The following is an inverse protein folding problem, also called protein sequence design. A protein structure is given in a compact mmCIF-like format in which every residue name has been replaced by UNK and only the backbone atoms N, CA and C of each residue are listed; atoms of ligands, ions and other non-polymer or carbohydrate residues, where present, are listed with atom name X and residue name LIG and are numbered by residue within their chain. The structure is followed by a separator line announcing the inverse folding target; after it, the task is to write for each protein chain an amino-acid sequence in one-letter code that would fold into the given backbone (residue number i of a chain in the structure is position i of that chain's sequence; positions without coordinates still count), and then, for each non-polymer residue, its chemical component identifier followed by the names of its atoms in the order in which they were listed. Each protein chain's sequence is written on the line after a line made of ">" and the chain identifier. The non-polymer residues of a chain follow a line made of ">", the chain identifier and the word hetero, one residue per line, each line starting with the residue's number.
data_IF_236346390970
#
_entry.id   IF_236346390970
#
_cell.length_a   1.000
_cell.length_b   1.000
_cell.length_c   1.000
_cell.angle_alpha   90.00
_cell.angle_beta   90.00
_cell.angle_gamma   90.00
#
_symmetry.space_group_name_H-M   'P 1'
#
loop_
_entity.id
_entity.type
_entity.pdbx_description
1 polymer ?
#
# COMPACT_ATOMS: atom_id res chain seq x y z
N UNK A 1 -4.02 17.59 3.55
CA UNK A 1 -2.79 16.69 3.32
C UNK A 1 -2.65 15.73 4.58
N UNK A 2 -2.86 14.73 3.77
CA UNK A 2 -2.55 13.29 5.37
C UNK A 2 -0.97 13.11 5.17
N UNK A 3 -1.29 12.71 6.26
CA UNK A 3 0.27 12.56 7.46
C UNK A 3 1.15 10.72 7.12
N UNK A 4 2.33 10.62 7.22
CA UNK A 4 2.49 9.33 7.50
C UNK A 4 2.30 9.13 8.79
N UNK A 5 2.34 9.86 9.74
CA UNK A 5 2.08 9.64 11.19
C UNK A 5 1.61 10.34 11.64
N UNK A 6 1.00 9.72 12.78
CA UNK A 6 -0.01 11.16 13.91
C UNK A 6 0.96 11.74 14.69
N UNK A 7 0.02 12.83 15.58
CA UNK A 7 0.61 13.22 16.03
C UNK A 7 1.86 12.43 17.04
N UNK A 8 1.50 11.33 17.49
CA UNK A 8 2.56 10.41 18.70
C UNK A 8 3.05 9.34 18.01
N UNK A 9 3.40 9.76 16.50
CA UNK A 9 4.60 8.84 15.98
C UNK A 9 3.68 7.51 15.25
N UNK A 10 2.51 7.18 15.58
CA UNK A 10 2.43 6.12 14.77
C UNK A 10 1.82 6.25 13.38
N UNK A 11 2.53 5.32 12.79
CA UNK A 11 2.24 5.14 11.31
C UNK A 11 0.11 4.87 10.78
N UNK A 12 0.46 5.97 10.10
CA UNK A 12 -1.06 6.37 9.57
C UNK A 12 -1.93 5.58 8.60
N UNK A 13 -1.09 4.44 8.43
CA UNK A 13 -1.50 3.48 6.94
C UNK A 13 -2.56 2.94 6.82
N UNK A 14 -3.64 2.31 8.05
CA UNK A 14 -4.74 2.26 7.96
C UNK A 14 -5.79 3.73 6.85
N UNK A 15 -5.50 4.33 7.90
CA UNK A 15 -5.98 5.47 7.20
C UNK A 15 -5.88 5.85 5.84
N UNK A 16 -4.87 6.19 5.40
CA UNK A 16 -4.13 6.53 4.45
C UNK A 16 -4.83 5.66 3.13
N UNK A 17 -4.46 4.05 3.20
CA UNK A 17 -5.38 2.83 2.66
C UNK A 17 -6.46 3.28 2.31
N UNK A 18 -7.03 3.37 3.24
CA UNK A 18 -8.95 3.19 3.48
C UNK A 18 -9.58 4.48 2.79
N UNK A 19 -9.18 5.73 3.10
CA UNK A 19 -9.21 6.86 2.14
C UNK A 19 -8.57 7.17 0.84
N UNK A 20 -7.87 6.02 0.39
CA UNK A 20 -7.59 6.47 -1.31
C UNK A 20 -8.45 5.83 -2.35
N UNK A 21 -9.22 6.72 -3.12
CA UNK A 21 -9.93 6.47 -4.04
C UNK A 21 -9.80 5.27 -4.74
N UNK A 22 -8.37 4.50 -5.09
CA UNK A 22 -8.41 3.11 -5.22
C UNK A 22 -8.75 1.83 -4.50
N UNK A 23 -8.43 2.03 -3.41
CA UNK A 23 -9.22 1.32 -2.24
C UNK A 23 -10.71 1.19 -2.43
N UNK A 24 -11.32 2.26 -2.21
CA UNK A 24 -12.55 2.77 -1.74
C UNK A 24 -13.39 2.05 -3.22
N UNK A 25 -12.87 2.46 -4.54
CA UNK A 25 -13.54 1.88 -5.94
C UNK A 25 -13.31 0.35 -6.01
N UNK A 26 -12.10 -0.48 -5.35
CA UNK A 26 -12.14 -1.81 -4.89
C UNK A 26 -12.99 -2.78 -4.29
N UNK A 27 -13.24 -2.00 -2.80
CA UNK A 27 -13.65 -2.04 -2.44
C UNK A 27 -15.87 -2.36 -1.94
N UNK A 28 -15.83 -1.60 -3.45
CA UNK A 28 -17.19 -0.50 -3.43
C UNK A 28 -18.75 -2.27 -3.27
N UNK A 29 -18.14 -2.81 -4.31
CA UNK A 29 -18.45 -4.62 -4.16
C UNK A 29 -18.67 -5.11 -3.34
N UNK A 30 -17.40 -5.07 -2.19
CA UNK A 30 -17.05 -5.70 -1.07
C UNK A 30 -16.00 -7.17 -1.48
N UNK A 31 -15.65 -7.16 -3.02
CA UNK A 31 -14.77 -7.94 -3.56
C UNK A 31 -13.88 -7.59 -4.49
N UNK A 32 -13.43 -8.20 -5.28
CA UNK A 32 -11.62 -7.89 -5.92
C UNK A 32 -11.79 -8.81 -6.84
N UNK A 33 -12.45 -8.05 -8.52
CA UNK A 33 -12.31 -8.67 -9.21
C UNK A 33 -10.62 -9.22 -9.82
N UNK A 34 -10.42 -10.09 -11.09
CA UNK A 34 -9.28 -9.78 -12.01
C UNK A 34 -9.13 -8.71 -12.68
N UNK A 35 -9.73 -8.22 -13.32
CA UNK A 35 -9.55 -7.09 -13.63
C UNK A 35 -9.60 -5.57 -12.51
N UNK A 36 -9.90 -5.56 -11.73
CA UNK A 36 -9.51 -4.49 -10.85
C UNK A 36 -8.28 -4.88 -9.92
N UNK A 37 -7.39 -6.22 -9.61
CA UNK A 37 -6.16 -6.73 -9.12
C UNK A 37 -5.46 -6.01 -10.35
N UNK A 38 -5.68 -6.30 -11.84
CA UNK A 38 -5.04 -5.45 -12.73
C UNK A 38 -4.91 -4.16 -12.92
N UNK A 39 -5.70 -3.72 -12.92
CA UNK A 39 -5.76 -2.17 -12.99
C UNK A 39 -5.31 -1.82 -11.57
N UNK A 40 -4.87 -2.27 -10.62
CA UNK A 40 -4.35 -1.78 -9.52
C UNK A 40 -3.01 -1.95 -9.61
N UNK A 41 -2.32 -3.24 -10.43
CA UNK A 41 -1.18 -3.59 -10.83
C UNK A 41 -0.71 -2.19 -11.65
N UNK A 42 -0.99 -1.87 -12.43
CA UNK A 42 -1.08 -0.98 -13.74
C UNK A 42 -0.91 0.60 -12.89
N UNK A 43 -1.79 0.94 -12.14
CA UNK A 43 -1.41 2.16 -11.18
C UNK A 43 -0.47 2.22 -10.42
N UNK A 44 -0.10 0.81 -9.78
CA UNK A 44 1.06 1.01 -9.07
C UNK A 44 2.21 1.42 -9.81
N UNK A 45 2.17 0.52 -11.16
CA UNK A 45 3.72 0.98 -11.97
C UNK A 45 3.64 1.76 -12.49
N UNK A 46 2.98 2.42 -12.75
CA UNK A 46 2.47 4.08 -13.07
C UNK A 46 3.22 5.28 -12.04
N UNK A 47 3.00 4.84 -10.77
CA UNK A 47 3.13 5.74 -9.90
C UNK A 47 4.47 5.35 -9.44
N UNK A 48 5.57 4.01 -9.89
CA UNK A 48 6.95 3.73 -9.34
C UNK A 48 7.44 4.31 -10.85
N UNK A 49 6.89 4.69 -12.01
CA UNK A 49 7.47 5.30 -13.04
C UNK A 49 7.71 6.61 -12.87
N UNK A 50 6.72 7.19 -12.08
CA UNK A 50 6.99 8.44 -11.87
C UNK A 50 8.16 9.05 -10.58
N UNK A 51 8.16 8.09 -9.97
CA UNK A 51 9.22 8.05 -8.81
C UNK A 51 10.18 7.98 -9.92
N UNK A 52 10.56 7.18 -10.47
CA UNK A 52 12.15 7.03 -10.98
C UNK A 52 12.48 7.67 -11.27
N UNK A 53 11.33 9.14 -12.35
CA UNK A 53 11.49 10.40 -12.88
C UNK A 53 11.91 11.45 -11.98
N UNK A 54 11.67 11.28 -10.71
CA UNK A 54 11.16 12.34 -9.88
C UNK A 54 12.44 12.45 -8.65
N UNK A 55 12.73 11.39 -8.61
CA UNK A 55 13.46 10.82 -7.44
C UNK A 55 15.29 10.66 -8.03
N UNK A 56 16.32 11.07 -7.13
CA UNK A 56 17.74 10.60 -7.73
C UNK A 56 17.94 9.14 -7.18
N UNK A 57 18.59 8.64 -7.40
CA UNK A 57 18.97 7.32 -7.34
C UNK A 57 19.21 6.97 -5.80
N UNK A 58 19.76 7.21 -4.65
CA UNK A 58 19.78 7.14 -3.37
C UNK A 58 18.44 7.53 -2.86
N UNK A 59 17.48 8.52 -3.09
CA UNK A 59 16.13 8.50 -3.19
C UNK A 59 15.44 7.28 -3.10
N UNK A 60 15.25 6.73 -4.62
CA UNK A 60 15.02 5.63 -5.26
C UNK A 60 15.13 4.42 -4.47
N UNK A 61 16.09 4.75 -3.50
CA UNK A 61 16.85 2.87 -3.34
C UNK A 61 16.07 3.19 -1.90
N UNK A 62 15.85 4.29 -1.18
CA UNK A 62 15.20 4.59 0.40
C UNK A 62 13.90 4.06 0.00
N UNK A 63 13.13 4.78 -1.30
CA UNK A 63 11.49 4.51 -1.72
C UNK A 63 11.54 2.97 -1.69
N UNK A 64 12.10 2.15 -2.26
CA UNK A 64 11.92 1.00 -2.66
C UNK A 64 12.61 0.07 -1.14
N UNK A 65 13.54 0.31 -0.51
CA UNK A 65 13.44 -0.01 0.74
C UNK A 65 12.31 0.42 1.67
N UNK A 66 11.81 1.32 1.61
CA UNK A 66 10.51 1.43 2.38
C UNK A 66 9.17 0.62 2.25
N UNK A 67 9.45 0.33 0.63
CA UNK A 67 8.58 -0.42 0.11
C UNK A 67 8.40 -1.74 0.49
N UNK A 68 9.33 -2.28 0.28
CA UNK A 68 10.03 -3.41 0.71
C UNK A 68 9.36 -4.15 2.40
N UNK A 69 9.85 -3.20 3.38
CA UNK A 69 9.46 -3.34 4.66
C UNK A 69 7.78 -3.24 4.98
N UNK A 70 7.02 -2.28 4.05
CA UNK A 70 5.59 -2.30 3.83
C UNK A 70 5.25 -3.35 3.02
N UNK A 71 6.14 -4.10 2.64
CA UNK A 71 5.42 -5.20 1.68
C UNK A 71 5.33 -6.57 2.72
N UNK A 72 6.49 -6.54 3.43
CA UNK A 72 6.83 -7.87 4.50
C UNK A 72 5.90 -7.46 5.57
N UNK A 73 5.47 -6.30 6.08
CA UNK A 73 4.37 -5.87 7.04
C UNK A 73 3.05 -6.21 6.77
N UNK A 74 2.44 -6.03 5.40
CA UNK A 74 1.21 -6.54 4.96
C UNK A 74 1.23 -8.16 5.03
N UNK A 75 2.83 -9.23 4.53
CA UNK A 75 2.38 -10.57 4.30
C UNK A 75 2.49 -10.92 5.77
N UNK A 76 3.10 -10.51 6.61
CA UNK A 76 3.27 -10.66 7.82
C UNK A 76 1.38 -10.69 8.72
N UNK A 77 1.08 -9.05 8.50
CA UNK A 77 -0.05 -8.81 9.05
C UNK A 77 -1.40 -10.21 8.25
N UNK A 78 -0.84 -10.47 7.22
CA UNK A 78 -2.04 -11.46 6.52
C UNK A 78 -2.05 -12.81 6.80
N UNK A 79 -0.83 -13.38 7.70
CA UNK A 79 -0.56 -14.22 8.02
C UNK A 79 -1.13 -14.54 9.47
N UNK A 80 -1.07 -13.10 9.96
CA UNK A 80 -1.56 -13.54 11.26
C UNK A 80 -2.79 -13.35 11.87
N UNK A 81 -3.51 -12.82 11.07
CA UNK A 81 -5.40 -13.04 10.66
C UNK A 81 -5.55 -14.21 10.50
N UNK A 82 -4.79 -14.90 9.15
CA UNK A 82 -5.34 -16.08 9.33
C UNK A 82 -5.28 -17.43 10.18
N UNK A 83 -3.87 -16.85 10.56
CA UNK A 83 -4.00 -17.82 12.03
C UNK A 83 -4.57 -17.80 12.83
N UNK A 84 -5.14 -16.70 13.27
CA UNK A 84 -5.98 -16.24 14.06
C UNK A 84 -7.51 -16.59 14.22
N UNK A 85 -7.62 -16.70 12.72
CA UNK A 85 -8.84 -17.36 11.86
C UNK A 85 -9.34 -18.72 12.10
N UNK A 86 -8.16 -19.57 12.06
CA UNK A 86 -8.22 -20.52 11.85
C UNK A 86 -8.22 -21.47 13.88
N UNK A 87 -8.68 -20.61 14.78
CA UNK A 87 -8.66 -21.46 15.67
C UNK A 87 -10.27 -21.68 16.28
#
# INVERSE_FOLDING_TARGET
>A
MQTLFDPNGILNIADIVSNHPSYKAIMEDGFVSDKELKEQVDATIASLQKLQILCNKEQQNAILEAISEMSVLFAAYHNYELQNFRK
#
